data_IF_168803294987
#
_entry.id   IF_168803294987
#
_cell.length_a   1.000
_cell.length_b   1.000
_cell.length_c   1.000
_cell.angle_alpha   90.00
_cell.angle_beta   90.00
_cell.angle_gamma   90.00
#
_symmetry.space_group_name_H-M   'P 1'
#
loop_
_entity.id
_entity.type
_entity.pdbx_description
1 polymer ?
#
# COMPACT_ATOMS: atom_id res chain seq x y z
N UNK A 1 12.13 -0.77 16.62
CA UNK A 1 11.57 -2.42 16.17
C UNK A 1 10.55 -2.29 16.72
N UNK A 2 9.60 -2.62 15.52
CA UNK A 2 7.96 -3.19 15.79
C UNK A 2 7.71 -4.39 16.69
N UNK A 3 6.80 -3.01 17.70
CA UNK A 3 6.44 -4.14 18.77
C UNK A 3 5.98 -5.50 18.36
N UNK A 4 5.43 -6.09 16.85
CA UNK A 4 4.92 -7.12 16.97
C UNK A 4 6.04 -8.01 16.23
N UNK A 5 6.87 -7.99 15.74
CA UNK A 5 8.05 -8.72 15.09
C UNK A 5 8.69 -9.16 16.15
N UNK A 6 9.37 -8.55 17.58
CA UNK A 6 9.59 -8.61 19.01
C UNK A 6 8.99 -9.72 19.36
N UNK A 7 7.87 -9.36 19.51
CA UNK A 7 6.68 -10.41 20.30
C UNK A 7 6.62 -11.45 19.33
N UNK A 8 6.36 -11.68 18.32
CA UNK A 8 6.83 -13.08 17.44
C UNK A 8 7.99 -13.51 17.25
N UNK A 9 9.47 -12.66 17.54
CA UNK A 9 10.57 -13.42 17.37
C UNK A 9 10.71 -14.48 18.66
N UNK A 10 9.55 -13.86 20.28
CA UNK A 10 9.65 -14.11 21.69
C UNK A 10 9.24 -15.48 21.57
N UNK A 11 7.76 -15.18 20.87
CA UNK A 11 7.28 -16.26 20.79
C UNK A 11 7.21 -17.23 20.04
N UNK A 12 8.35 -16.88 18.89
CA UNK A 12 7.96 -17.86 17.88
C UNK A 12 8.57 -19.52 17.82
N UNK A 13 9.34 -20.19 19.44
CA UNK A 13 9.48 -21.21 19.50
C UNK A 13 9.42 -21.36 20.70
N UNK A 14 9.07 -22.85 21.24
CA UNK A 14 8.80 -23.81 22.29
C UNK A 14 9.77 -23.77 23.38
N UNK A 15 11.27 -23.72 22.41
CA UNK A 15 12.50 -23.53 23.75
C UNK A 15 12.56 -21.85 24.20
N UNK A 16 12.22 -20.91 23.08
CA UNK A 16 12.60 -19.64 23.55
C UNK A 16 11.31 -19.42 25.03
N UNK A 17 10.09 -19.36 24.69
CA UNK A 17 9.04 -19.59 25.55
C UNK A 17 9.69 -20.58 26.60
N UNK A 18 10.18 -21.40 27.00
CA UNK A 18 10.54 -22.37 27.98
C UNK A 18 11.49 -21.49 28.58
N UNK A 19 12.58 -20.89 27.69
CA UNK A 19 13.35 -19.79 28.57
C UNK A 19 13.00 -18.57 29.06
N UNK A 20 11.90 -17.95 28.34
CA UNK A 20 11.73 -17.22 28.88
C UNK A 20 10.46 -17.20 30.23
N UNK A 21 9.98 -18.02 30.23
CA UNK A 21 9.36 -18.18 31.23
C UNK A 21 9.12 -19.52 32.03
N UNK A 22 10.90 -19.79 32.42
CA UNK A 22 11.57 -20.51 33.35
C UNK A 22 11.37 -19.93 34.93
N UNK A 23 11.11 -19.07 35.06
CA UNK A 23 10.60 -18.95 36.68
C UNK A 23 9.30 -18.57 36.75
N UNK A 24 8.50 -18.63 36.22
CA UNK A 24 6.82 -18.57 35.84
C UNK A 24 6.48 -19.79 36.17
N UNK A 25 5.81 -19.52 37.50
CA UNK A 25 4.63 -20.82 37.89
C UNK A 25 3.52 -21.15 37.32
N UNK A 26 2.99 -22.50 37.17
CA UNK A 26 2.26 -23.07 36.54
C UNK A 26 0.74 -22.43 36.78
N UNK A 27 0.29 -21.63 37.80
CA UNK A 27 -1.19 -20.81 38.17
C UNK A 27 -0.70 -19.30 37.19
N UNK A 28 0.25 -18.92 37.09
CA UNK A 28 0.73 -17.72 36.59
C UNK A 28 0.34 -17.66 35.28
N UNK A 29 0.93 -19.08 34.37
CA UNK A 29 1.10 -19.31 32.92
C UNK A 29 -0.43 -19.41 32.68
N UNK A 30 -1.06 -20.17 33.49
CA UNK A 30 -3.14 -20.08 33.21
C UNK A 30 -3.37 -18.84 33.47
N UNK A 31 -3.28 -18.19 34.12
CA UNK A 31 -3.77 -16.55 34.24
C UNK A 31 -3.58 -15.82 33.44
N UNK A 32 -1.83 -15.76 32.56
CA UNK A 32 -1.45 -15.37 31.03
C UNK A 32 -1.98 -16.26 29.93
N UNK A 33 -2.55 -17.08 29.99
CA UNK A 33 -3.49 -18.12 29.12
C UNK A 33 -4.66 -17.61 28.71
N UNK A 34 -5.35 -17.53 30.27
CA UNK A 34 -6.88 -16.78 29.88
C UNK A 34 -6.66 -15.67 29.51
N UNK A 35 -5.99 -14.75 29.77
CA UNK A 35 -6.80 -13.29 29.44
C UNK A 35 -6.13 -13.06 28.01
N UNK A 36 -4.84 -14.20 27.27
CA UNK A 36 -4.41 -14.29 26.01
C UNK A 36 -5.71 -14.76 25.27
N UNK A 37 -6.87 -15.46 25.57
CA UNK A 37 -7.68 -15.85 25.14
C UNK A 37 -9.32 -15.11 25.20
N UNK A 38 -9.22 -14.35 25.94
CA UNK A 38 -10.05 -13.69 26.23
C UNK A 38 -9.70 -12.62 24.57
N UNK A 39 -8.37 -11.84 24.81
CA UNK A 39 -8.23 -11.13 23.82
C UNK A 39 -8.36 -11.66 21.91
N UNK A 40 -8.56 -12.73 22.23
CA UNK A 40 -8.23 -13.82 21.06
C UNK A 40 -9.95 -13.91 20.80
N UNK A 41 -10.47 -14.22 21.54
CA UNK A 41 -12.13 -13.92 21.24
C UNK A 41 -12.56 -13.14 21.33
N UNK A 42 -12.26 -11.59 21.64
CA UNK A 42 -12.71 -10.53 21.36
C UNK A 42 -12.39 -10.44 19.61
N UNK A 43 -10.90 -10.17 19.67
CA UNK A 43 -10.65 -10.46 18.18
C UNK A 43 -11.33 -11.49 16.86
N UNK A 44 -11.99 -12.69 17.32
CA UNK A 44 -12.20 -13.48 16.45
C UNK A 44 -13.99 -12.60 16.13
N UNK A 45 -14.49 -12.23 17.46
CA UNK A 45 -15.78 -11.85 17.35
C UNK A 45 -15.75 -10.55 16.11
N UNK A 46 -14.91 -9.74 16.48
CA UNK A 46 -15.12 -8.46 15.55
C UNK A 46 -14.85 -9.13 14.16
N UNK A 47 -13.99 -9.91 14.02
CA UNK A 47 -13.84 -10.35 12.47
C UNK A 47 -15.24 -10.88 12.21
N UNK A 48 -15.95 -11.71 12.92
CA UNK A 48 -16.90 -12.24 12.43
C UNK A 48 -17.71 -11.41 12.26
N UNK A 49 -18.42 -10.39 13.13
CA UNK A 49 -19.06 -9.60 12.86
C UNK A 49 -18.71 -8.41 11.51
N UNK A 50 -17.83 -8.23 11.45
CA UNK A 50 -17.13 -7.62 9.82
C UNK A 50 -17.60 -8.73 8.76
N UNK A 51 -17.38 -9.76 8.72
CA UNK A 51 -17.92 -10.48 7.80
C UNK A 51 -19.50 -10.83 7.85
N UNK A 52 -19.95 -11.10 8.95
CA UNK A 52 -21.53 -10.87 9.08
C UNK A 52 -22.15 -9.48 8.13
N UNK A 53 -21.71 -8.43 8.76
CA UNK A 53 -21.94 -7.43 7.49
C UNK A 53 -21.70 -6.89 6.43
N UNK A 54 -20.91 -7.71 6.05
CA UNK A 54 -19.89 -8.13 4.63
C UNK A 54 -21.16 -8.81 3.82
N UNK A 55 -21.52 -9.74 4.63
CA UNK A 55 -22.24 -10.86 3.86
C UNK A 55 -24.24 -10.34 3.58
N UNK A 56 -24.16 -9.68 4.66
CA UNK A 56 -25.80 -8.79 4.71
C UNK A 56 -25.36 -7.57 3.61
N UNK A 57 -24.72 -7.01 3.73
CA UNK A 57 -24.38 -6.07 2.24
C UNK A 57 -24.49 -6.52 0.84
N UNK A 58 -23.65 -8.03 0.74
CA UNK A 58 -24.01 -9.02 -0.66
C UNK A 58 -24.97 -9.07 -0.76
N UNK A 59 -26.67 -9.94 0.63
CA UNK A 59 -27.52 -10.17 0.33
C UNK A 59 -28.24 -8.57 0.35
N UNK A 60 -27.98 -8.09 1.01
CA UNK A 60 -28.71 -6.63 0.13
C UNK A 60 -28.68 -5.97 -1.66
N UNK A 61 -27.57 -6.10 -1.93
CA UNK A 61 -27.22 -6.02 -3.03
C UNK A 61 -27.77 -7.14 -3.89
N UNK A 62 -27.74 -8.09 -3.89
CA UNK A 62 -28.41 -9.18 -4.79
C UNK A 62 -30.15 -9.05 -4.61
N UNK A 63 -30.63 -8.87 -3.36
CA UNK A 63 -31.74 -8.74 -3.19
C UNK A 63 -32.26 -7.23 -4.43
N UNK A 64 -31.51 -6.72 -4.37
CA UNK A 64 -31.66 -5.27 -5.17
C UNK A 64 -31.68 -5.46 -6.79
N UNK A 65 -30.97 -6.44 -7.17
CA UNK A 65 -30.77 -6.66 -8.09
C UNK A 65 -31.57 -7.53 -8.93
N UNK A 66 -32.21 -8.60 -7.77
CA UNK A 66 -33.62 -9.26 -7.88
C UNK A 66 -34.48 -8.68 -8.37
N UNK A 67 -34.51 -7.88 -7.87
CA UNK A 67 -35.96 -6.70 -7.59
C UNK A 67 -35.48 -5.79 -9.01
N UNK A 68 -34.78 -5.30 -9.30
CA UNK A 68 -34.49 -4.39 -10.80
C UNK A 68 -34.49 -5.45 -12.05
N UNK A 69 -34.45 -7.07 -11.93
CA UNK A 69 -34.56 -7.71 -12.51
C UNK A 69 -35.99 -7.89 -13.46
N UNK A 70 -36.87 -7.93 -11.91
CA UNK A 70 -38.29 -8.43 -12.01
C UNK A 70 -39.16 -7.06 -12.77
N UNK A 71 -38.57 -5.57 -12.40
CA UNK A 71 -38.76 -4.60 -12.57
C UNK A 71 -38.40 -4.16 -14.28
N UNK A 72 -37.50 -4.72 -15.09
CA UNK A 72 -37.03 -4.89 -16.21
C UNK A 72 -36.29 -3.52 -16.24
N UNK A 73 -35.89 -3.41 -14.99
CA UNK A 73 -34.59 -2.05 -14.89
C UNK A 73 -33.32 -2.22 -15.33
N UNK A 74 -32.47 -1.86 -15.94
CA UNK A 74 -31.34 -2.13 -15.97
C UNK A 74 -30.34 -0.94 -15.08
N UNK A 75 -29.40 -1.28 -14.83
CA UNK A 75 -27.90 -0.54 -13.79
C UNK A 75 -27.72 0.64 -14.50
N UNK A 76 -28.06 0.60 -16.18
CA UNK A 76 -27.78 1.57 -16.69
C UNK A 76 -28.93 2.67 -16.73
N UNK A 77 -30.37 1.87 -16.78
CA UNK A 77 -31.26 3.03 -16.28
C UNK A 77 -31.23 3.88 -15.35
N UNK A 78 -30.82 3.11 -14.19
CA UNK A 78 -30.71 4.04 -12.90
C UNK A 78 -29.57 5.02 -13.01
N UNK A 79 -28.69 5.69 -13.86
CA UNK A 79 -28.05 6.69 -14.24
C UNK A 79 -26.35 6.19 -13.06
N UNK A 80 -26.65 5.02 -12.32
CA UNK A 80 -25.34 4.66 -11.69
C UNK A 80 -24.53 3.93 -12.51
N UNK A 81 -24.52 3.62 -13.90
CA UNK A 81 -23.65 3.51 -14.79
C UNK A 81 -22.36 4.89 -14.93
N UNK A 82 -21.67 4.66 -14.12
CA UNK A 82 -20.50 6.07 -14.32
C UNK A 82 -19.82 6.04 -15.76
N UNK A 83 -20.06 6.80 -15.93
CA UNK A 83 -19.31 7.14 -17.24
C UNK A 83 -18.21 7.33 -16.63
N UNK A 84 -17.30 6.49 -16.43
CA UNK A 84 -15.51 6.24 -16.05
C UNK A 84 -14.88 6.52 -17.26
N UNK A 85 -15.49 7.99 -17.53
CA UNK A 85 -14.60 9.15 -18.66
C UNK A 85 -13.27 7.95 -18.26
N UNK A 86 -12.20 7.98 -19.70
CA UNK A 86 -11.32 6.71 -19.56
C UNK A 86 -9.92 7.80 -18.81
N UNK A 87 -9.61 7.38 -17.70
CA UNK A 87 -8.46 8.17 -16.90
C UNK A 87 -6.97 8.75 -18.23
N UNK A 88 -7.28 9.85 -18.54
CA UNK A 88 -6.54 10.16 -19.58
C UNK A 88 -5.07 10.12 -19.06
N UNK A 89 -4.56 8.66 -18.96
CA UNK A 89 -2.89 8.63 -19.44
C UNK A 89 -2.05 9.83 -19.69
N UNK A 90 -1.60 10.62 -18.45
CA UNK A 90 -0.59 11.29 -18.49
C UNK A 90 0.51 11.03 -19.44
N UNK A 91 0.36 11.67 -20.97
CA UNK A 91 1.57 10.93 -21.36
C UNK A 91 2.96 11.69 -20.61
N UNK A 92 3.69 10.71 -20.34
CA UNK A 92 4.93 11.71 -19.49
C UNK A 92 5.98 11.12 -20.74
N UNK A 93 6.73 12.50 -21.02
CA UNK A 93 7.77 12.47 -22.11
C UNK A 93 8.84 11.84 -21.17
N UNK A 94 9.72 11.34 -21.78
CA UNK A 94 11.26 10.73 -21.22
C UNK A 94 11.76 11.84 -21.83
N UNK A 95 12.87 12.38 -20.96
CA UNK A 95 13.75 13.37 -21.74
C UNK A 95 15.03 12.45 -21.07
N UNK A 96 16.73 12.79 -21.56
CA UNK A 96 17.34 12.27 -21.38
C UNK A 96 18.35 13.33 -20.47
N UNK A 97 18.70 13.85 -19.58
CA UNK A 97 19.20 14.72 -18.53
C UNK A 97 20.76 14.66 -18.88
N UNK A 98 21.35 14.93 -19.00
CA UNK A 98 23.17 15.26 -18.35
C UNK A 98 22.72 16.26 -16.83
N UNK A 99 24.04 15.54 -16.08
CA UNK A 99 24.75 16.43 -15.06
C UNK A 99 26.21 15.47 -14.71
N UNK A 100 26.20 16.48 -14.07
CA UNK A 100 27.51 16.50 -13.35
C UNK A 100 27.62 15.55 -11.74
N UNK A 101 28.25 14.62 -11.93
CA UNK A 101 28.54 13.84 -10.25
C UNK A 101 29.51 14.83 -9.50
N UNK A 102 29.26 14.48 -8.23
CA UNK A 102 30.27 14.63 -7.38
C UNK A 102 31.68 14.96 -7.84
N UNK A 103 31.88 13.73 -7.89
CA UNK A 103 32.85 13.28 -8.48
C UNK A 103 33.77 14.11 -9.91
N UNK A 104 32.82 15.03 -10.37
CA UNK A 104 33.30 15.58 -11.68
C UNK A 104 33.00 15.13 -13.27
N UNK A 105 32.07 13.83 -13.11
CA UNK A 105 32.00 12.86 -14.28
C UNK A 105 30.84 13.51 -15.05
N UNK A 106 30.84 13.64 -16.32
CA UNK A 106 29.37 13.62 -16.77
C UNK A 106 28.51 12.63 -16.68
N UNK A 107 27.06 12.53 -16.72
CA UNK A 107 26.68 11.08 -16.39
C UNK A 107 25.41 12.04 -16.68
N UNK A 108 24.41 10.62 -17.71
CA UNK A 108 23.34 10.71 -18.19
C UNK A 108 22.06 10.19 -17.78
N UNK A 109 21.15 10.38 -17.57
CA UNK A 109 20.35 10.31 -16.87
C UNK A 109 18.75 10.23 -17.62
N UNK A 110 17.92 9.19 -17.93
CA UNK A 110 17.14 9.02 -18.45
C UNK A 110 15.84 8.84 -17.54
N UNK A 111 14.85 9.98 -17.66
CA UNK A 111 13.88 10.31 -17.01
C UNK A 111 12.20 10.86 -17.44
N UNK A 112 11.86 10.86 -16.21
CA UNK A 112 10.16 12.08 -16.90
C UNK A 112 10.28 12.89 -15.81
N UNK A 113 10.01 14.38 -16.59
CA UNK A 113 9.88 15.58 -15.74
C UNK A 113 8.93 15.17 -14.43
N UNK A 114 8.55 14.27 -14.43
CA UNK A 114 7.42 13.97 -13.44
C UNK A 114 7.66 13.08 -12.51
N UNK A 115 8.33 12.71 -11.29
CA UNK A 115 8.55 11.35 -10.79
C UNK A 115 9.69 11.80 -9.69
N UNK A 116 10.32 10.38 -9.06
CA UNK A 116 11.46 10.97 -8.15
C UNK A 116 12.51 11.03 -8.70
N UNK A 117 13.37 11.55 -8.24
CA UNK A 117 14.71 11.95 -9.38
C UNK A 117 16.15 11.24 -8.52
N UNK A 118 16.99 10.91 -9.08
CA UNK A 118 18.25 10.50 -8.38
C UNK A 118 18.98 11.15 -7.79
N UNK A 119 19.38 10.38 -6.33
CA UNK A 119 20.11 11.79 -5.66
C UNK A 119 21.34 12.45 -6.31
N UNK A 120 21.80 11.61 -7.03
CA UNK A 120 22.95 12.39 -7.98
C UNK A 120 22.54 13.49 -8.66
N UNK A 121 21.35 13.91 -9.65
CA UNK A 121 20.65 14.87 -10.34
C UNK A 121 20.39 15.83 -9.50
N UNK A 122 19.70 15.65 -7.57
CA UNK A 122 19.18 16.11 -7.43
C UNK A 122 20.44 16.84 -6.68
N UNK A 123 20.88 16.37 -6.19
CA UNK A 123 22.19 17.29 -5.76
C UNK A 123 22.77 18.13 -6.80
N UNK A 124 22.53 17.84 -7.40
CA UNK A 124 23.08 18.40 -9.00
C UNK A 124 22.69 20.07 -8.90
N UNK A 125 21.18 19.91 -9.13
CA UNK A 125 20.38 21.24 -9.16
C UNK A 125 20.01 21.32 -8.32
N UNK A 126 20.42 21.19 -6.81
CA UNK A 126 20.70 21.86 -5.34
C UNK A 126 21.57 22.65 -5.59
N UNK A 127 22.99 22.31 -6.12
CA UNK A 127 24.59 23.15 -6.13
C UNK A 127 24.08 24.09 -7.07
N UNK A 128 23.74 23.55 -8.46
CA UNK A 128 23.63 24.59 -9.29
C UNK A 128 22.52 25.35 -9.26
N UNK A 129 21.48 25.34 -8.94
CA UNK A 129 20.03 25.98 -8.79
C UNK A 129 19.44 26.14 -10.17
N UNK A 130 19.50 25.77 -11.11
CA UNK A 130 19.16 25.20 -12.32
C UNK A 130 17.93 24.61 -12.53
N UNK A 131 16.68 24.48 -13.29
CA UNK A 131 15.56 24.30 -13.52
C UNK A 131 15.84 22.83 -14.15
N UNK A 132 14.97 21.17 -14.27
CA UNK A 132 15.03 20.45 -14.41
C UNK A 132 15.11 20.75 -16.29
N UNK A 133 14.60 21.53 -16.62
CA UNK A 133 14.58 21.50 -18.01
C UNK A 133 15.96 22.19 -18.87
N UNK A 134 16.67 23.17 -18.12
CA UNK A 134 17.58 23.12 -18.65
C UNK A 134 19.21 22.35 -18.40
N UNK A 135 18.65 21.15 -18.05
CA UNK A 135 19.61 19.93 -18.00
C UNK A 135 19.27 18.45 -19.12
N UNK A 136 18.19 19.13 -19.64
CA UNK A 136 17.74 18.02 -20.99
C UNK A 136 18.77 18.21 -22.01
N UNK A 137 19.41 17.47 -22.55
CA UNK A 137 19.86 16.93 -24.17
C UNK A 137 19.18 16.88 -24.75
N UNK A 138 18.79 17.71 -25.67
CA UNK A 138 17.72 17.88 -26.63
C UNK A 138 17.85 16.43 -28.06
N UNK A 139 17.37 15.49 -27.80
CA UNK A 139 17.65 14.86 -29.16
C UNK A 139 15.72 15.09 -29.52
N UNK A 140 15.54 16.11 -29.65
CA UNK A 140 14.10 16.12 -30.80
C UNK A 140 14.07 15.20 -31.94
N UNK A 141 12.82 14.69 -31.66
CA UNK A 141 11.70 14.34 -32.80
C UNK A 141 12.09 13.76 -34.16
N UNK A 142 11.99 12.49 -34.28
CA UNK A 142 10.97 12.28 -35.38
C UNK A 142 10.21 10.91 -36.18
N UNK A 143 9.16 10.87 -36.22
CA UNK A 143 8.62 9.71 -37.20
C UNK A 143 8.06 8.58 -35.84
#
# INVERSE_FOLDING_TARGET
MNIFDELLHRLSSKTRIRQLLKDVKAPELERILSRMNDTLKEKQLARDSEEENRQLKLQSIDAIKQIMADRGVSMGDLGLGGDSAPRRRRNTQKYTFQYETETGDSSLWEGATTGRLPRGFQTYLHRTGKKRMDCVIENQDTA
#
